data_IF_328345461037
#
_entry.id   IF_328345461037
#
_cell.length_a   1.000
_cell.length_b   1.000
_cell.length_c   1.000
_cell.angle_alpha   90.00
_cell.angle_beta   90.00
_cell.angle_gamma   90.00
#
_symmetry.space_group_name_H-M   'P 1'
#
loop_
_entity.id
_entity.type
_entity.pdbx_description
1 polymer ?
#
# COMPACT_ATOMS: atom_id res chain seq x y z
N UNK A 1 5.26 -1.27 4.62
CA UNK A 1 6.62 -1.69 4.72
C UNK A 1 6.13 -3.43 4.25
N UNK A 2 6.61 -3.83 2.96
CA UNK A 2 7.38 -4.76 2.45
C UNK A 2 7.82 -5.99 2.72
N UNK A 3 8.04 -7.35 2.94
CA UNK A 3 9.12 -8.31 3.71
C UNK A 3 9.02 -9.43 2.68
N UNK A 4 10.06 -9.60 2.14
CA UNK A 4 10.09 -10.61 1.00
C UNK A 4 10.69 -12.17 1.84
N UNK A 5 9.79 -13.16 1.76
CA UNK A 5 10.47 -14.02 2.56
C UNK A 5 10.91 -15.27 1.36
N UNK A 6 11.80 -15.65 2.06
CA UNK A 6 12.00 -17.63 1.05
C UNK A 6 12.95 -18.31 1.55
N UNK A 7 12.21 -19.68 2.08
CA UNK A 7 13.17 -20.61 3.01
C UNK A 7 12.63 -20.33 4.72
N UNK A 8 11.84 -19.99 4.55
CA UNK A 8 11.20 -18.81 6.57
C UNK A 8 12.20 -17.97 6.59
N UNK A 9 13.15 -17.33 6.00
CA UNK A 9 13.91 -16.08 6.05
C UNK A 9 13.74 -14.75 5.36
N UNK A 10 13.86 -14.10 5.99
CA UNK A 10 13.43 -12.26 5.58
C UNK A 10 14.89 -12.12 4.31
N UNK A 11 14.54 -12.04 2.92
CA UNK A 11 15.48 -11.75 2.28
C UNK A 11 16.05 -10.68 2.18
N UNK A 12 14.70 -9.89 1.85
CA UNK A 12 14.36 -7.97 1.90
C UNK A 12 13.24 -7.57 2.69
N UNK A 13 13.64 -6.53 2.52
CA UNK A 13 12.34 -5.47 3.43
C UNK A 13 12.47 -3.90 2.49
N UNK A 14 11.17 -3.59 2.08
CA UNK A 14 11.24 -1.95 1.39
C UNK A 14 9.93 -1.78 2.07
N UNK A 15 10.34 -0.39 2.11
CA UNK A 15 9.31 0.57 2.46
C UNK A 15 8.70 1.95 1.31
N UNK A 16 7.71 1.61 0.91
CA UNK A 16 7.12 2.52 -0.08
C UNK A 16 5.73 3.21 0.33
N UNK A 17 5.75 4.46 0.27
CA UNK A 17 4.53 5.53 -0.17
C UNK A 17 3.40 4.84 -1.38
N UNK A 18 2.38 4.57 -0.63
CA UNK A 18 1.46 3.88 -2.03
C UNK A 18 0.17 5.07 -2.70
N UNK A 19 -0.11 5.87 -1.41
CA UNK A 19 -0.86 7.36 -1.94
C UNK A 19 -0.88 8.55 -0.55
N UNK A 20 -0.90 9.58 -0.81
CA UNK A 20 -0.63 10.55 0.12
C UNK A 20 -2.33 11.72 -0.15
N UNK A 21 -2.28 12.19 0.25
CA UNK A 21 -3.39 13.58 0.10
C UNK A 21 -2.97 14.30 1.25
N UNK A 22 -2.77 15.72 0.52
CA UNK A 22 -2.07 17.08 1.41
C UNK A 22 -3.69 17.98 0.85
N UNK A 23 -3.66 18.90 1.99
CA UNK A 23 -4.48 19.54 2.31
C UNK A 23 -3.73 21.15 2.64
N UNK A 24 -4.27 22.00 2.30
CA UNK A 24 -3.45 23.87 2.60
C UNK A 24 -3.29 23.63 3.99
N UNK A 25 -2.19 24.83 4.28
CA UNK A 25 -2.16 25.68 5.60
C UNK A 25 -3.63 25.94 6.55
N UNK A 26 -3.55 25.20 7.24
CA UNK A 26 -4.54 25.61 8.54
C UNK A 26 -3.60 26.52 9.53
N UNK A 27 -4.73 27.82 9.67
CA UNK A 27 -4.42 28.77 10.37
C UNK A 27 -4.17 28.49 11.88
N UNK A 28 -3.62 29.80 12.54
CA UNK A 28 -3.69 29.44 14.11
C UNK A 28 -4.67 29.84 14.56
N UNK A 29 -5.67 28.08 15.63
CA UNK A 29 -6.78 28.73 15.69
C UNK A 29 -7.77 28.19 15.18
N UNK A 30 -7.22 27.87 14.81
CA UNK A 30 -8.26 27.02 12.82
C UNK A 30 -8.12 25.65 13.33
N UNK A 31 -9.47 25.38 12.95
CA UNK A 31 -9.77 23.80 12.63
C UNK A 31 -9.72 22.97 11.68
N UNK A 32 -9.50 21.73 11.06
CA UNK A 32 -9.41 21.29 9.76
C UNK A 32 -9.94 19.64 9.96
N UNK A 33 -10.88 19.64 9.45
CA UNK A 33 -11.48 18.15 9.68
C UNK A 33 -11.55 17.24 8.17
N UNK A 34 -11.25 16.25 7.75
CA UNK A 34 -10.72 15.57 6.91
C UNK A 34 -12.11 14.29 7.22
N UNK A 35 -13.26 14.85 6.19
CA UNK A 35 -14.80 13.52 6.03
C UNK A 35 -14.49 13.44 4.78
N UNK A 36 -14.53 12.25 4.74
CA UNK A 36 -15.00 11.36 3.58
C UNK A 36 -13.55 11.28 2.59
N UNK A 37 -12.30 11.56 3.00
CA UNK A 37 -11.37 11.50 2.40
C UNK A 37 -10.98 10.11 2.10
N UNK A 38 -10.27 9.52 0.51
CA UNK A 38 -10.32 8.04 0.31
C UNK A 38 -8.69 8.35 0.03
N UNK A 39 -8.11 7.26 0.05
CA UNK A 39 -6.83 7.39 -0.50
C UNK A 39 -6.74 5.73 -0.78
N UNK A 40 -7.06 5.74 -2.39
CA UNK A 40 -6.37 4.58 -3.59
C UNK A 40 -5.19 4.06 -2.84
N UNK A 41 -5.39 2.54 -2.54
CA UNK A 41 -4.22 1.67 -2.49
C UNK A 41 -3.96 0.92 -3.82
N UNK A 42 -3.24 0.66 -4.74
CA UNK A 42 -2.67 0.41 -5.94
C UNK A 42 -2.27 -0.74 -5.38
N UNK A 43 -3.09 -1.96 -6.31
CA UNK A 43 -2.59 -3.47 -6.50
C UNK A 43 -1.15 -3.84 -6.23
N UNK A 44 -0.47 -4.17 -5.33
CA UNK A 44 0.63 -4.04 -5.15
C UNK A 44 1.29 -5.62 -6.41
N UNK A 45 2.20 -5.19 -6.71
CA UNK A 45 2.95 -6.31 -8.04
C UNK A 45 3.49 -7.56 -7.41
N UNK A 46 3.36 -8.69 -7.61
CA UNK A 46 4.22 -10.06 -7.38
C UNK A 46 5.81 -9.69 -7.29
N UNK A 47 6.48 -10.70 -6.08
CA UNK A 47 8.24 -10.61 -5.80
C UNK A 47 8.71 -10.84 -7.38
N UNK A 48 9.49 -9.84 -8.29
CA UNK A 48 10.75 -10.44 -8.95
C UNK A 48 11.67 -11.14 -8.25
N UNK A 49 11.88 -11.60 -6.70
CA UNK A 49 12.95 -12.09 -6.22
C UNK A 49 13.20 -13.56 -6.35
N UNK A 50 14.07 -13.93 -6.83
CA UNK A 50 14.37 -15.72 -7.66
C UNK A 50 14.07 -16.41 -6.01
N UNK A 51 12.92 -17.47 -5.92
CA UNK A 51 12.94 -18.16 -4.61
C UNK A 51 11.74 -17.19 -3.97
N UNK A 52 11.77 -16.20 -4.02
CA UNK A 52 10.69 -15.79 -2.62
C UNK A 52 9.79 -15.85 -3.21
N UNK A 53 8.68 -16.70 -2.30
CA UNK A 53 7.13 -16.92 -2.66
C UNK A 53 6.41 -16.50 -1.71
N UNK A 54 6.48 -15.85 -0.64
CA UNK A 54 6.03 -15.12 0.90
C UNK A 54 6.58 -13.64 0.69
N UNK A 55 5.41 -12.69 0.61
CA UNK A 55 5.04 -11.78 1.00
C UNK A 55 4.17 -11.33 2.35
N UNK A 56 5.35 -10.48 3.20
CA UNK A 56 4.63 -10.11 4.15
C UNK A 56 4.48 -8.35 3.78
N UNK A 57 3.08 -7.87 4.36
CA UNK A 57 2.82 -6.44 4.03
C UNK A 57 2.06 -6.25 5.36
N UNK A 58 2.76 -4.66 5.66
CA UNK A 58 2.24 -4.37 6.94
C UNK A 58 2.09 -3.24 6.22
N UNK A 59 0.51 -2.76 6.67
CA UNK A 59 0.00 -1.08 6.44
C UNK A 59 -0.21 -0.14 7.39
N UNK A 60 0.27 1.72 6.92
CA UNK A 60 0.43 2.02 7.94
C UNK A 60 -0.06 3.41 7.71
N UNK A 61 -1.04 4.16 7.61
CA UNK A 61 -1.77 5.35 7.34
C UNK A 61 -0.73 6.30 8.26
N UNK A 62 -0.43 7.50 8.11
CA UNK A 62 -0.01 8.52 8.48
C UNK A 62 -0.62 9.40 8.22
N UNK A 63 -1.06 10.46 9.66
CA UNK A 63 -1.22 11.94 9.41
C UNK A 63 -0.40 12.54 9.84
N UNK A 64 0.52 13.26 9.00
CA UNK A 64 1.78 14.40 9.04
C UNK A 64 1.24 15.76 9.12
N UNK A 65 1.43 16.53 10.17
CA UNK A 65 1.62 17.85 10.08
C UNK A 65 3.06 18.33 10.35
N UNK A 66 3.22 19.84 9.34
CA UNK A 66 4.52 20.15 9.33
C UNK A 66 4.34 21.56 9.68
N UNK A 67 4.40 21.97 10.69
CA UNK A 67 4.39 23.63 11.37
C UNK A 67 5.52 24.17 10.83
N UNK A 68 5.27 25.27 10.78
CA UNK A 68 6.17 26.48 10.24
C UNK A 68 7.40 26.42 11.03
N UNK A 69 7.15 26.52 12.17
CA UNK A 69 8.32 27.00 13.42
C UNK A 69 8.39 25.70 14.06
N UNK A 70 8.54 24.17 13.75
CA UNK A 70 9.33 23.11 14.16
C UNK A 70 9.81 22.88 13.04
N UNK A 71 11.01 22.45 13.82
CA UNK A 71 11.97 21.76 12.15
C UNK A 71 11.72 20.09 11.97
N UNK A 72 10.60 19.70 13.15
CA UNK A 72 10.12 18.28 12.63
C UNK A 72 8.82 17.99 12.78
N UNK A 73 8.43 17.32 11.66
CA UNK A 73 7.07 17.06 11.71
C UNK A 73 6.65 16.62 12.17
N UNK A 74 4.87 16.43 12.58
CA UNK A 74 4.09 15.86 14.09
C UNK A 74 3.57 14.59 12.88
N UNK A 75 4.28 13.06 13.44
CA UNK A 75 3.14 11.92 12.99
C UNK A 75 2.38 11.30 13.64
N UNK A 76 1.35 11.27 13.40
CA UNK A 76 0.15 9.94 14.01
C UNK A 76 0.50 9.20 13.00
N UNK A 77 0.83 7.37 13.47
CA UNK A 77 1.03 6.20 12.99
C UNK A 77 -0.86 5.74 13.34
N UNK A 78 -1.09 5.26 12.15
CA UNK A 78 -2.76 4.68 12.60
C UNK A 78 -2.43 3.09 11.30
N UNK A 79 -2.10 2.18 12.16
CA UNK A 79 -1.73 0.73 11.75
C UNK A 79 -3.56 0.18 11.03
N UNK A 80 -3.34 -0.39 9.65
CA UNK A 80 -4.70 -0.53 9.31
C UNK A 80 -4.04 -1.97 8.68
N UNK A 81 -5.06 -3.09 8.39
CA UNK A 81 -5.18 -4.08 8.12
C UNK A 81 -5.70 -4.35 6.81
N UNK A 82 -4.96 -4.48 5.66
CA UNK A 82 -5.62 -4.74 4.30
C UNK A 82 -5.67 -6.40 3.81
N UNK A 83 -6.73 -6.80 3.61
CA UNK A 83 -6.86 -8.38 3.47
C UNK A 83 -7.74 -8.75 2.07
N UNK A 84 -7.20 -9.48 0.97
CA UNK A 84 -7.87 -9.10 -0.22
C UNK A 84 -9.30 -10.51 -0.03
N UNK A 85 -10.21 -9.34 -0.09
CA UNK A 85 -11.54 -10.61 0.07
C UNK A 85 -11.52 -11.66 -0.65
N UNK A 86 -11.82 -13.00 -0.27
CA UNK A 86 -11.54 -14.20 -0.95
C UNK A 86 -12.97 -14.48 -1.61
N UNK A 87 -12.70 -14.18 -3.32
CA UNK A 87 -14.03 -14.34 -3.85
C UNK A 87 -14.47 -15.72 -3.75
N UNK A 88 -15.67 -15.92 -3.29
CA UNK A 88 -16.45 -16.74 -2.84
C UNK A 88 -17.60 -17.13 -4.16
N UNK A 89 -17.92 -18.41 -4.16
CA UNK A 89 -18.74 -18.94 -5.69
C UNK A 89 -20.60 -18.05 -4.93
N UNK A 90 -20.95 -18.13 -5.83
CA UNK A 90 -23.01 -18.14 -5.85
C UNK A 90 -22.78 -18.86 -4.52
N UNK A 91 -22.21 -20.03 -4.19
CA UNK A 91 -22.89 -20.53 -3.28
C UNK A 91 -22.15 -20.50 -2.12
N UNK A 92 -21.57 -19.11 -1.84
CA UNK A 92 -21.03 -18.92 -0.57
C UNK A 92 -19.70 -19.38 -0.28
N UNK A 93 -19.11 -20.97 -0.92
CA UNK A 93 -18.06 -21.30 -0.77
C UNK A 93 -17.11 -21.03 -1.47
N UNK A 94 -15.49 -21.10 -0.76
CA UNK A 94 -14.09 -20.38 -1.29
C UNK A 94 -14.37 -21.78 -2.92
N UNK A 95 -13.19 -20.96 -4.02
CA UNK A 95 -13.53 -21.60 -4.87
C UNK A 95 -12.22 -22.30 -4.86
N UNK A 96 -12.57 -23.89 -5.08
CA UNK A 96 -11.53 -24.67 -5.04
C UNK A 96 -10.32 -24.29 -6.29
N UNK A 97 -8.97 -23.82 -5.48
CA UNK A 97 -8.36 -23.62 -6.41
C UNK A 97 -7.59 -24.53 -7.17
N UNK A 98 -8.06 -24.35 -8.91
CA UNK A 98 -7.12 -24.80 -9.77
C UNK A 98 -6.06 -24.17 -9.91
N UNK A 99 -5.16 -24.80 -10.24
CA UNK A 99 -3.88 -24.07 -9.35
C UNK A 99 -3.31 -22.76 -9.79
N UNK A 100 -3.09 -22.03 -8.97
CA UNK A 100 -2.77 -20.63 -9.36
C UNK A 100 -2.04 -20.32 -10.73
N UNK A 101 -2.66 -20.18 -11.45
CA UNK A 101 -1.66 -19.61 -12.87
C UNK A 101 -0.85 -18.73 -12.72
N UNK A 102 0.32 -18.44 -12.64
CA UNK A 102 1.07 -17.26 -12.37
C UNK A 102 1.45 -17.30 -13.75
N UNK A 103 1.37 -15.90 -14.02
CA UNK A 103 2.35 -15.48 -15.13
C UNK A 103 3.59 -15.83 -15.80
N UNK A 104 4.22 -15.90 -16.59
CA UNK A 104 5.75 -16.50 -16.83
C UNK A 104 6.63 -15.50 -16.06
N UNK A 105 6.42 -14.26 -16.55
CA UNK A 105 6.72 -12.98 -16.50
C UNK A 105 5.89 -12.07 -15.38
N UNK A 106 6.49 -11.32 -14.33
CA UNK A 106 5.46 -10.65 -13.35
C UNK A 106 5.55 -8.98 -13.99
N UNK A 107 4.55 -8.00 -14.11
CA UNK A 107 4.31 -6.90 -14.79
C UNK A 107 5.32 -6.05 -14.00
N UNK A 108 5.98 -5.67 -14.78
CA UNK A 108 7.17 -4.50 -13.98
C UNK A 108 6.69 -3.25 -13.86
N UNK A 109 6.84 -2.92 -12.74
CA UNK A 109 6.02 -1.87 -11.75
C UNK A 109 6.85 -0.83 -12.66
N UNK A 110 6.27 -0.12 -13.60
CA UNK A 110 6.61 1.40 -14.27
C UNK A 110 6.18 2.57 -13.48
N UNK A 111 6.65 3.25 -12.64
CA UNK A 111 6.01 4.06 -11.86
C UNK A 111 5.67 6.11 -12.86
N UNK A 112 6.76 5.21 -13.77
CA UNK A 112 7.18 6.86 -14.59
C UNK A 112 6.09 6.21 -15.88
N UNK A 113 5.29 5.52 -16.40
CA UNK A 113 4.30 5.26 -17.27
C UNK A 113 2.90 5.68 -16.64
N UNK A 114 2.55 6.16 -15.59
CA UNK A 114 0.99 6.54 -14.75
C UNK A 114 1.14 7.86 -14.74
N UNK A 115 2.19 9.03 -15.14
CA UNK A 115 1.98 9.96 -15.90
C UNK A 115 1.52 10.55 -17.06
N UNK A 116 1.33 9.40 -17.90
CA UNK A 116 1.03 9.55 -19.60
C UNK A 116 -0.54 10.08 -19.66
N UNK A 117 -1.19 9.62 -18.93
CA UNK A 117 -2.94 8.98 -19.22
C UNK A 117 -3.99 9.88 -18.24
N UNK A 118 -3.80 11.11 -18.62
CA UNK A 118 -5.09 12.35 -18.34
C UNK A 118 -4.61 13.01 -18.86
N UNK A 119 -5.64 13.02 -20.46
CA UNK A 119 -6.08 13.71 -21.75
C UNK A 119 -7.07 13.78 -21.40
#
# INVERSE_FOLDING_TARGET
TIQYISKSKVIQTETRELSSVSRGKVKPSDTDDWKYEELYVPPLPPTNLRGCHLIRIQYDVFFIIEPNNLEKEIKLQLPIMMATYPYRNSDGTLKKKKGAQYPNSLPVFRPWLDNKSFE
#
